data_IF_704066007637
#
_entry.id   IF_704066007637
#
_cell.length_a   1.000
_cell.length_b   1.000
_cell.length_c   1.000
_cell.angle_alpha   90.00
_cell.angle_beta   90.00
_cell.angle_gamma   90.00
#
_symmetry.space_group_name_H-M   'P 1'
#
loop_
_entity.id
_entity.type
_entity.pdbx_description
1 polymer ?
#
# COMPACT_ATOMS: atom_id res chain seq x y z
N UNK A 1 23.21 -14.20 -6.03
CA UNK A 1 22.06 -14.18 -6.86
C UNK A 1 21.88 -12.74 -7.17
N UNK A 2 22.49 -11.71 -7.01
CA UNK A 2 22.38 -10.05 -7.47
C UNK A 2 23.75 -10.31 -8.32
N UNK A 3 24.83 -10.73 -7.96
CA UNK A 3 25.41 -10.85 -9.23
C UNK A 3 25.18 -11.55 -10.68
N UNK A 4 23.57 -12.34 -10.67
CA UNK A 4 23.64 -12.79 -11.87
C UNK A 4 22.35 -11.99 -12.52
N UNK A 5 21.95 -10.77 -12.04
CA UNK A 5 21.23 -9.82 -13.03
C UNK A 5 22.19 -8.73 -13.33
N UNK A 6 23.35 -8.33 -13.38
CA UNK A 6 24.19 -7.18 -13.50
C UNK A 6 24.78 -6.82 -15.11
N UNK A 7 25.19 -8.60 -15.73
CA UNK A 7 25.10 -8.35 -16.88
C UNK A 7 24.13 -7.75 -17.63
N UNK A 8 24.16 -7.06 -18.25
CA UNK A 8 23.13 -5.91 -19.00
C UNK A 8 23.72 -5.98 -21.02
N UNK A 9 23.97 -7.81 -20.63
CA UNK A 9 23.76 -7.29 -22.62
C UNK A 9 22.33 -7.39 -23.35
N UNK A 10 22.01 -6.33 -23.46
CA UNK A 10 20.24 -6.63 -24.30
C UNK A 10 20.83 -7.58 -25.67
N UNK A 11 20.40 -8.60 -25.13
CA UNK A 11 19.72 -9.59 -26.53
C UNK A 11 18.66 -9.01 -27.01
N UNK A 12 18.72 -9.10 -28.51
CA UNK A 12 17.87 -8.11 -29.43
C UNK A 12 16.59 -8.94 -28.79
N UNK A 13 14.95 -8.19 -28.75
CA UNK A 13 13.96 -8.85 -28.59
C UNK A 13 13.40 -9.88 -29.57
N UNK A 14 12.96 -11.19 -29.31
CA UNK A 14 12.51 -11.91 -30.07
C UNK A 14 10.67 -11.22 -30.32
N UNK A 15 10.61 -11.81 -31.87
CA UNK A 15 8.91 -11.45 -32.28
C UNK A 15 8.35 -12.73 -32.51
N UNK A 16 7.51 -12.96 -32.15
CA UNK A 16 6.23 -14.10 -32.44
C UNK A 16 4.66 -13.59 -32.91
N UNK A 17 4.49 -14.08 -33.96
CA UNK A 17 3.58 -13.70 -35.20
C UNK A 17 2.21 -14.20 -34.22
N UNK A 18 1.43 -14.04 -33.39
CA UNK A 18 0.24 -15.90 -32.97
C UNK A 18 -1.16 -15.19 -33.70
N UNK A 19 -1.70 -15.92 -34.01
CA UNK A 19 -3.09 -16.12 -34.69
C UNK A 19 -4.29 -17.06 -34.51
N UNK A 20 -3.61 -17.36 -33.24
CA UNK A 20 -4.70 -18.72 -32.59
C UNK A 20 -4.24 -20.20 -32.42
N UNK A 21 -3.26 -20.33 -32.87
CA UNK A 21 -2.31 -21.80 -33.08
C UNK A 21 -2.31 -22.75 -31.77
N UNK A 22 -1.73 -23.44 -31.19
CA UNK A 22 -1.33 -24.27 -30.51
C UNK A 22 0.06 -23.67 -30.26
N UNK A 23 0.34 -23.66 -29.05
CA UNK A 23 1.21 -23.00 -28.59
C UNK A 23 2.60 -23.91 -27.64
N UNK A 24 3.68 -24.53 -27.84
CA UNK A 24 4.35 -24.68 -26.96
C UNK A 24 5.43 -24.07 -26.23
N UNK A 25 5.22 -24.49 -24.81
CA UNK A 25 6.08 -23.61 -23.46
C UNK A 25 7.27 -24.33 -23.28
N UNK A 26 8.35 -23.92 -23.16
CA UNK A 26 9.70 -24.69 -22.86
C UNK A 26 10.06 -24.28 -21.06
N UNK A 27 10.38 -24.73 -20.60
CA UNK A 27 10.40 -24.47 -19.02
C UNK A 27 11.99 -24.78 -18.69
N UNK A 28 12.19 -23.51 -17.70
CA UNK A 28 13.62 -23.92 -16.70
C UNK A 28 13.35 -23.99 -15.93
N UNK A 29 13.52 -24.55 -14.68
CA UNK A 29 13.94 -25.00 -12.97
C UNK A 29 15.12 -23.97 -12.86
N UNK A 30 14.56 -22.97 -11.50
CA UNK A 30 15.86 -22.73 -10.92
C UNK A 30 15.70 -22.63 -9.66
N UNK A 31 16.00 -23.29 -8.63
CA UNK A 31 15.86 -23.44 -7.02
C UNK A 31 14.86 -24.16 -6.99
N UNK A 32 14.32 -24.90 -7.77
CA UNK A 32 12.79 -25.43 -7.52
C UNK A 32 11.76 -24.58 -7.80
N UNK A 33 11.86 -23.52 -8.38
CA UNK A 33 10.72 -22.87 -9.24
C UNK A 33 10.91 -23.06 -10.93
N UNK A 34 9.85 -23.43 -11.40
CA UNK A 34 9.81 -22.61 -12.81
C UNK A 34 9.46 -22.06 -13.76
N UNK A 35 10.29 -21.11 -14.74
CA UNK A 35 10.25 -20.46 -15.66
C UNK A 35 9.84 -20.50 -17.04
N UNK A 36 9.84 -19.94 -17.53
CA UNK A 36 9.75 -20.32 -19.02
C UNK A 36 11.05 -19.78 -20.24
N UNK A 37 11.41 -20.57 -20.77
CA UNK A 37 12.79 -20.13 -21.28
C UNK A 37 12.61 -20.78 -22.86
N UNK A 38 11.38 -20.65 -22.92
CA UNK A 38 11.06 -20.30 -24.95
C UNK A 38 9.08 -20.56 -24.70
N UNK A 39 9.37 -20.13 -25.82
CA UNK A 39 7.89 -19.92 -26.33
C UNK A 39 7.75 -20.51 -28.05
N UNK A 40 7.39 -21.52 -28.58
CA UNK A 40 7.18 -21.95 -29.77
C UNK A 40 5.81 -22.02 -30.12
N UNK A 41 5.37 -21.47 -31.77
CA UNK A 41 4.43 -21.99 -32.35
C UNK A 41 4.06 -23.29 -33.02
N UNK A 42 3.22 -24.36 -32.19
CA UNK A 42 2.99 -25.41 -32.96
C UNK A 42 2.18 -25.52 -34.38
N UNK A 43 2.97 -25.28 -35.51
CA UNK A 43 2.99 -25.44 -36.88
C UNK A 43 2.63 -26.64 -36.65
N UNK A 44 1.54 -27.14 -36.13
CA UNK A 44 1.13 -28.47 -36.92
C UNK A 44 0.15 -28.13 -37.85
N UNK A 45 1.06 -28.83 -38.99
CA UNK A 45 0.37 -28.69 -40.16
C UNK A 45 -1.07 -29.76 -40.24
N UNK A 46 -1.86 -29.14 -40.03
CA UNK A 46 -2.92 -29.56 -39.80
C UNK A 46 -3.91 -30.54 -41.09
N UNK A 47 -2.98 -32.00 -40.66
CA UNK A 47 -4.22 -33.28 -41.45
C UNK A 47 -5.23 -33.48 -40.32
N UNK A 48 -5.83 -33.53 -40.08
CA UNK A 48 -7.15 -33.16 -39.56
C UNK A 48 -7.70 -32.02 -38.77
N UNK A 49 -8.31 -31.42 -39.97
CA UNK A 49 -9.36 -30.31 -39.85
C UNK A 49 -10.82 -30.69 -39.09
N UNK A 50 -10.54 -30.38 -37.40
CA UNK A 50 -11.54 -29.90 -36.53
C UNK A 50 -12.15 -28.65 -37.16
N UNK A 51 -12.97 -28.31 -37.89
CA UNK A 51 -13.74 -27.52 -37.96
C UNK A 51 -14.45 -26.83 -36.80
N UNK A 52 -13.53 -25.96 -36.01
CA UNK A 52 -13.73 -25.24 -34.89
C UNK A 52 -14.56 -23.52 -35.84
N UNK A 53 -15.68 -24.03 -36.95
CA UNK A 53 -16.40 -22.29 -37.32
C UNK A 53 -17.00 -21.14 -36.89
N UNK A 54 -15.87 -20.88 -35.21
CA UNK A 54 -15.57 -19.22 -35.30
C UNK A 54 -14.37 -19.30 -35.12
N UNK A 55 -14.05 -18.75 -36.52
CA UNK A 55 -12.45 -17.52 -36.26
C UNK A 55 -13.03 -16.47 -35.37
N UNK A 56 -13.45 -16.48 -34.34
CA UNK A 56 -13.10 -15.56 -33.27
C UNK A 56 -12.16 -14.37 -33.41
N UNK A 57 -12.68 -13.19 -32.52
CA UNK A 57 -11.61 -12.46 -32.08
C UNK A 57 -10.90 -13.31 -31.66
N UNK A 58 -9.27 -12.85 -31.37
CA UNK A 58 -8.11 -13.49 -30.29
C UNK A 58 -8.48 -12.98 -29.16
N UNK A 59 -8.47 -14.75 -27.99
CA UNK A 59 -8.33 -13.95 -26.67
C UNK A 59 -7.39 -13.49 -26.29
N UNK A 60 -7.62 -13.09 -25.06
CA UNK A 60 -6.68 -12.24 -23.84
C UNK A 60 -5.41 -13.10 -23.91
N UNK A 61 -4.75 -12.74 -23.53
CA UNK A 61 -3.33 -13.52 -23.29
C UNK A 61 -2.46 -13.16 -21.20
N UNK A 62 -2.75 -13.83 -21.03
CA UNK A 62 -2.67 -13.60 -19.61
C UNK A 62 -1.22 -14.25 -19.38
N UNK A 63 -0.41 -13.41 -18.86
CA UNK A 63 0.79 -13.87 -18.05
C UNK A 63 1.51 -13.52 -16.62
N UNK A 64 1.85 -14.24 -16.06
CA UNK A 64 2.15 -14.42 -14.36
C UNK A 64 3.53 -14.20 -14.11
N UNK A 65 4.41 -13.95 -13.78
CA UNK A 65 5.70 -13.39 -13.28
C UNK A 65 5.88 -13.24 -11.52
N UNK A 66 7.28 -13.32 -11.91
CA UNK A 66 8.12 -12.71 -10.25
C UNK A 66 9.06 -11.63 -10.14
N UNK A 67 9.65 -11.51 -9.75
CA UNK A 67 10.34 -10.99 -9.36
C UNK A 67 11.79 -10.96 -10.59
N UNK A 68 12.16 -12.38 -10.76
CA UNK A 68 13.18 -13.22 -11.23
C UNK A 68 12.61 -13.15 -13.35
N UNK A 69 11.19 -13.97 -13.26
CA UNK A 69 10.80 -13.93 -14.67
C UNK A 69 9.32 -14.24 -15.20
N UNK A 70 8.99 -14.35 -16.38
CA UNK A 70 7.43 -14.61 -16.53
C UNK A 70 7.38 -16.21 -15.56
N UNK A 71 6.68 -16.73 -15.39
CA UNK A 71 6.20 -18.77 -14.73
C UNK A 71 5.31 -19.12 -15.73
N UNK A 72 4.39 -18.23 -15.95
CA UNK A 72 3.21 -18.53 -16.69
C UNK A 72 2.54 -17.84 -17.97
N UNK A 73 2.20 -18.40 -19.02
CA UNK A 73 1.11 -18.06 -19.82
C UNK A 73 0.30 -18.34 -20.60
N UNK A 74 -1.04 -17.86 -20.77
CA UNK A 74 -1.95 -18.71 -20.86
C UNK A 74 -2.69 -17.85 -22.37
N UNK A 75 -2.58 -18.32 -23.07
CA UNK A 75 -3.15 -17.50 -24.42
C UNK A 75 -4.55 -17.38 -24.49
N UNK A 76 -5.68 -18.02 -23.46
CA UNK A 76 -6.73 -18.14 -23.74
C UNK A 76 -7.23 -16.89 -22.61
N UNK A 77 -6.69 -16.25 -21.87
CA UNK A 77 -7.18 -15.39 -21.04
C UNK A 77 -6.61 -15.65 -19.56
N UNK A 78 -7.31 -17.01 -19.33
CA UNK A 78 -7.71 -17.41 -18.08
C UNK A 78 -6.34 -17.48 -16.95
N UNK A 79 -6.02 -16.29 -15.94
CA UNK A 79 -4.74 -16.89 -14.86
C UNK A 79 -5.84 -17.88 -14.02
N UNK A 80 -4.84 -19.04 -14.27
CA UNK A 80 -5.31 -20.24 -14.10
C UNK A 80 -5.06 -20.36 -12.20
N UNK A 81 -4.46 -19.55 -11.61
CA UNK A 81 -3.77 -19.44 -10.54
C UNK A 81 -3.61 -18.12 -9.65
N UNK A 82 -3.94 -17.54 -9.24
CA UNK A 82 -3.42 -16.35 -7.89
C UNK A 82 -2.36 -17.31 -6.96
N UNK A 83 -1.09 -16.71 -7.77
CA UNK A 83 0.33 -16.81 -6.18
C UNK A 83 0.61 -15.70 -5.92
N UNK A 84 0.67 -15.79 -4.29
CA UNK A 84 1.57 -14.72 -3.63
C UNK A 84 3.16 -14.24 -4.14
N UNK A 85 3.33 -13.05 -4.39
CA UNK A 85 4.46 -12.57 -4.74
C UNK A 85 4.87 -12.37 -6.03
N UNK A 86 3.83 -13.06 -7.24
CA UNK A 86 3.68 -12.65 -8.45
C UNK A 86 3.27 -11.63 -8.72
N UNK A 87 2.95 -11.43 -10.32
CA UNK A 87 2.42 -10.19 -10.73
C UNK A 87 1.65 -10.47 -12.38
N UNK A 88 0.67 -9.71 -12.39
CA UNK A 88 -0.33 -10.15 -13.42
C UNK A 88 -0.32 -9.24 -14.72
N UNK A 89 -0.24 -9.65 -15.76
CA UNK A 89 -0.57 -8.88 -17.12
C UNK A 89 -1.37 -9.33 -17.99
N UNK A 90 -2.65 -8.74 -18.39
CA UNK A 90 -2.95 -8.98 -19.97
C UNK A 90 -3.27 -8.41 -21.03
N UNK A 91 -2.62 -9.25 -22.01
CA UNK A 91 -2.82 -8.95 -23.89
C UNK A 91 -3.98 -9.09 -23.96
N UNK A 92 -4.15 -7.82 -24.35
CA UNK A 92 -5.63 -7.79 -25.23
C UNK A 92 -5.31 -7.46 -26.94
N UNK A 93 -5.94 -8.39 -27.71
CA UNK A 93 -5.87 -8.22 -29.10
C UNK A 93 -6.76 -6.94 -29.60
N UNK A 94 -6.58 -6.22 -30.45
CA UNK A 94 -7.40 -5.05 -30.93
C UNK A 94 -8.56 -6.35 -31.31
N UNK A 95 -9.99 -5.43 -30.99
CA UNK A 95 -11.14 -5.83 -31.68
C UNK A 95 -11.13 -5.97 -33.27
N UNK A 96 -11.42 -7.50 -33.66
CA UNK A 96 -11.64 -8.08 -34.64
C UNK A 96 -9.83 -8.22 -35.15
N UNK A 97 -8.87 -8.16 -34.55
CA UNK A 97 -7.48 -8.94 -34.83
C UNK A 97 -7.53 -9.95 -35.32
N UNK A 98 -6.87 -10.86 -36.42
CA UNK A 98 -6.86 -12.00 -36.64
C UNK A 98 -5.38 -12.27 -36.20
N UNK A 99 -4.53 -11.42 -35.82
CA UNK A 99 -3.20 -11.81 -35.69
C UNK A 99 -2.71 -11.23 -34.93
N UNK A 100 -1.84 -11.25 -33.84
CA UNK A 100 -0.78 -10.35 -33.00
C UNK A 100 0.10 -10.62 -33.26
N UNK A 101 1.23 -9.25 -32.87
CA UNK A 101 2.68 -9.82 -33.08
C UNK A 101 3.13 -9.24 -31.17
N UNK A 102 3.66 -10.71 -31.07
CA UNK A 102 4.35 -10.10 -30.10
C UNK A 102 5.76 -9.99 -29.76
N UNK A 103 6.44 -9.52 -28.96
CA UNK A 103 7.40 -8.85 -28.60
C UNK A 103 8.20 -9.71 -27.40
N UNK A 104 9.51 -10.51 -27.25
CA UNK A 104 9.10 -11.33 -25.93
C UNK A 104 11.22 -10.77 -25.70
N UNK A 105 11.16 -10.65 -24.38
CA UNK A 105 12.15 -10.09 -23.69
C UNK A 105 12.79 -11.45 -23.09
N UNK A 106 14.78 -12.08 -23.42
CA UNK A 106 14.96 -13.16 -22.91
C UNK A 106 16.16 -12.76 -22.40
N UNK A 107 16.43 -13.30 -20.94
CA UNK A 107 17.73 -13.45 -20.03
C UNK A 107 18.02 -14.66 -19.60
N UNK A 108 18.05 -15.96 -20.56
CA UNK A 108 18.01 -17.54 -20.20
C UNK A 108 16.62 -17.72 -20.05
N UNK A 109 15.85 -17.09 -19.26
CA UNK A 109 14.32 -17.11 -19.31
C UNK A 109 13.57 -16.05 -19.93
N UNK A 110 12.23 -15.97 -19.98
CA UNK A 110 11.51 -14.91 -20.42
C UNK A 110 11.39 -14.02 -19.48
N UNK A 111 11.84 -12.56 -19.98
CA UNK A 111 11.88 -12.10 -18.61
C UNK A 111 10.33 -10.50 -18.94
N UNK A 112 10.00 -10.75 -20.29
CA UNK A 112 8.84 -9.54 -20.42
C UNK A 112 8.31 -10.37 -21.44
N UNK A 113 7.24 -10.22 -22.19
CA UNK A 113 6.21 -10.42 -23.17
C UNK A 113 5.36 -9.02 -23.34
N UNK A 114 5.06 -8.10 -24.21
CA UNK A 114 4.38 -7.21 -24.59
C UNK A 114 3.98 -7.19 -26.25
N UNK A 115 2.67 -6.21 -26.48
CA UNK A 115 2.73 -6.28 -28.26
C UNK A 115 3.68 -5.03 -28.57
N UNK A 116 4.13 -6.00 -29.63
CA UNK A 116 5.07 -5.08 -30.83
C UNK A 116 4.51 -3.82 -31.22
N UNK A 117 3.03 -3.45 -31.53
CA UNK A 117 2.48 -2.65 -32.21
C UNK A 117 2.16 -1.30 -31.10
N UNK A 118 2.08 -1.75 -30.17
CA UNK A 118 1.86 -0.86 -29.12
C UNK A 118 3.40 -0.01 -28.89
N UNK A 119 3.61 1.05 -30.20
CA UNK A 119 4.19 2.17 -29.94
C UNK A 119 4.07 3.41 -29.49
N UNK A 120 2.31 3.31 -29.04
CA UNK A 120 1.94 4.49 -28.48
C UNK A 120 2.34 4.27 -26.86
N UNK A 121 3.34 4.98 -26.70
CA UNK A 121 3.46 5.25 -25.20
C UNK A 121 2.05 5.76 -24.09
N UNK A 122 1.25 5.68 -24.30
CA UNK A 122 -0.15 5.99 -24.09
C UNK A 122 -1.05 4.60 -23.21
N UNK A 123 -0.13 3.48 -23.75
CA UNK A 123 -0.49 1.70 -23.11
C UNK A 123 0.55 1.62 -22.39
N UNK A 124 -0.05 1.63 -21.06
CA UNK A 124 0.93 1.29 -19.87
C UNK A 124 0.63 -0.01 -19.80
N UNK A 125 2.58 -0.43 -20.24
CA UNK A 125 2.74 -1.74 -19.83
C UNK A 125 2.91 -2.35 -18.09
N UNK A 126 2.08 -2.37 -17.79
CA UNK A 126 2.06 -2.47 -16.07
C UNK A 126 1.61 -3.74 -15.86
N UNK A 127 2.06 -4.53 -15.00
CA UNK A 127 1.33 -5.56 -14.57
C UNK A 127 1.10 -5.37 -12.77
N UNK A 128 0.66 -6.15 -12.49
CA UNK A 128 -0.78 -5.59 -11.48
C UNK A 128 0.15 -7.14 -10.52
N UNK A 129 -0.22 -6.77 -9.11
CA UNK A 129 -0.23 -7.93 -7.87
C UNK A 129 -2.17 -8.42 -7.87
N UNK A 130 -2.81 -7.90 -8.87
CA UNK A 130 -4.25 -8.67 -9.12
C UNK A 130 -4.43 -9.30 -10.07
N UNK A 131 -5.04 -10.17 -10.58
CA UNK A 131 -6.23 -9.99 -11.97
C UNK A 131 -7.12 -8.82 -11.83
N UNK A 132 -6.31 -7.90 -13.26
CA UNK A 132 -7.41 -6.47 -13.26
C UNK A 132 -8.17 -6.95 -14.61
N UNK A 133 -9.42 -6.98 -14.91
CA UNK A 133 -10.12 -7.17 -16.25
C UNK A 133 -10.37 -6.02 -17.17
N UNK A 134 -9.94 -5.13 -16.45
CA UNK A 134 -9.34 -3.73 -17.51
C UNK A 134 -8.84 -3.02 -16.60
N UNK A 135 -8.20 -2.30 -16.97
CA UNK A 135 -6.70 -1.13 -15.99
C UNK A 135 -7.79 -0.36 -15.46
N UNK A 136 -7.51 -0.05 -14.27
CA UNK A 136 -8.23 0.57 -13.32
C UNK A 136 -8.05 1.90 -13.68
N UNK A 137 -9.88 2.67 -13.24
CA UNK A 137 -9.82 4.16 -13.75
C UNK A 137 -9.50 4.97 -12.69
N UNK A 138 -8.47 5.32 -13.18
CA UNK A 138 -7.77 6.72 -11.98
C UNK A 138 -7.41 7.82 -12.79
N UNK A 139 -8.26 8.90 -12.25
CA UNK A 139 -8.81 10.00 -13.06
C UNK A 139 -7.49 11.19 -12.72
N UNK A 140 -6.81 10.66 -11.09
CA UNK A 140 -5.49 11.91 -11.34
C UNK A 140 -4.25 10.64 -10.78
N UNK A 141 -2.98 10.86 -11.21
CA UNK A 141 -2.14 10.07 -10.94
C UNK A 141 -1.01 11.30 -9.95
N UNK A 142 -0.91 10.82 -8.63
CA UNK A 142 -0.20 11.52 -8.28
C UNK A 142 1.52 10.55 -9.11
N UNK A 143 2.67 11.38 -9.42
CA UNK A 143 4.09 10.83 -9.84
C UNK A 143 5.28 11.78 -8.95
N UNK A 144 6.30 11.25 -8.86
CA UNK A 144 6.80 12.34 -7.84
C UNK A 144 7.94 13.07 -9.07
N UNK A 145 8.24 12.14 -9.91
CA UNK A 145 8.82 12.96 -11.24
C UNK A 145 8.35 13.28 -12.25
N UNK A 146 7.87 14.21 -12.87
CA UNK A 146 7.35 14.28 -13.98
C UNK A 146 8.57 13.75 -15.28
N UNK A 147 7.98 12.99 -16.09
CA UNK A 147 8.84 12.40 -17.13
C UNK A 147 9.48 11.64 -16.86
N UNK A 148 9.41 10.94 -15.58
CA UNK A 148 9.80 9.77 -15.59
C UNK A 148 9.25 8.29 -16.30
N UNK A 149 10.15 7.32 -16.44
CA UNK A 149 9.39 6.06 -16.79
C UNK A 149 8.54 5.69 -16.18
N UNK A 150 7.01 5.07 -16.44
CA UNK A 150 6.32 4.18 -16.16
C UNK A 150 6.48 3.18 -14.78
N UNK A 151 6.47 2.97 -13.64
CA UNK A 151 6.53 1.60 -13.15
C UNK A 151 5.97 0.10 -13.99
N UNK A 152 7.02 -0.78 -13.98
CA UNK A 152 6.43 -2.06 -14.47
C UNK A 152 5.48 -2.57 -13.85
N UNK A 153 5.80 -2.44 -12.37
CA UNK A 153 4.91 -3.07 -11.33
C UNK A 153 4.13 -2.28 -10.48
N UNK A 154 2.62 -2.50 -10.06
CA UNK A 154 1.79 -2.11 -9.39
C UNK A 154 1.11 -2.61 -8.61
N UNK A 155 0.52 -2.03 -7.37
CA UNK A 155 -0.62 -3.15 -6.50
C UNK A 155 -1.35 -2.08 -6.67
N UNK A 156 -2.80 -2.96 -6.30
CA UNK A 156 -3.95 -2.32 -5.86
C UNK A 156 -4.54 -3.48 -4.92
N UNK A 157 -4.99 -2.05 -4.11
CA UNK A 157 -5.82 -2.06 -2.94
C UNK A 157 -7.47 -2.02 -3.08
N UNK A 158 -7.93 -3.39 -2.86
CA UNK A 158 -9.44 -3.20 -3.22
C UNK A 158 -10.30 -2.29 -2.23
N UNK A 159 -10.80 -1.39 -2.17
CA UNK A 159 -12.02 -0.67 -0.93
C UNK A 159 -12.93 -1.16 -1.28
N UNK A 160 -14.12 -1.72 -0.14
CA UNK A 160 -15.26 -2.11 -0.56
C UNK A 160 -16.20 -1.92 0.96
N UNK A 161 -17.17 -2.45 0.99
CA UNK A 161 -18.60 -2.80 2.36
C UNK A 161 -17.59 -3.53 2.83
N UNK A 162 -16.40 -4.71 2.61
CA UNK A 162 -15.56 -5.69 3.70
C UNK A 162 -14.74 -4.67 4.45
N UNK A 163 -14.39 -3.70 4.14
CA UNK A 163 -13.09 -3.02 4.36
C UNK A 163 -13.39 -2.33 5.58
N UNK A 164 -12.55 -2.69 6.60
CA UNK A 164 -12.82 -2.57 8.28
C UNK A 164 -11.56 -1.99 8.43
N UNK A 165 -10.88 -1.72 7.68
CA UNK A 165 -9.65 -0.48 8.12
C UNK A 165 -8.77 -0.38 7.19
N UNK A 166 -7.21 0.16 7.14
CA UNK A 166 -6.38 0.68 6.15
C UNK A 166 -5.42 0.92 6.81
N UNK A 167 -4.16 0.00 6.56
CA UNK A 167 -3.24 -0.11 7.26
C UNK A 167 -1.79 0.40 6.34
N UNK A 168 -1.46 1.40 6.63
CA UNK A 168 -0.21 2.21 5.24
C UNK A 168 1.24 2.12 6.40
N UNK A 169 2.12 1.24 5.79
CA UNK A 169 3.69 1.05 6.34
C UNK A 169 4.43 2.55 5.70
N UNK A 170 4.85 2.83 6.14
CA UNK A 170 5.92 4.65 6.15
C UNK A 170 6.97 3.76 6.85
N UNK A 171 8.14 5.08 5.80
CA UNK A 171 8.97 5.14 6.24
C UNK A 171 9.27 7.17 6.39
N UNK A 172 10.39 7.73 6.40
CA UNK A 172 10.72 8.63 6.73
C UNK A 172 10.89 9.17 5.07
N UNK A 173 10.97 8.43 4.47
CA UNK A 173 10.99 8.74 2.69
C UNK A 173 9.76 8.69 2.21
N UNK A 174 8.62 7.93 2.69
CA UNK A 174 6.96 8.00 2.44
C UNK A 174 6.37 7.00 2.27
N UNK A 175 5.54 6.32 1.72
CA UNK A 175 4.65 5.20 1.50
C UNK A 175 5.60 4.05 0.76
N UNK A 176 5.59 3.02 1.89
CA UNK A 176 6.30 1.99 1.72
C UNK A 176 4.78 0.64 1.14
N UNK A 177 3.91 0.42 1.67
CA UNK A 177 2.77 -0.14 1.01
C UNK A 177 1.48 -0.02 2.04
N UNK A 178 0.76 -0.12 1.28
CA UNK A 178 -0.71 -0.14 1.75
C UNK A 178 -1.63 -1.67 1.95
N UNK A 179 -2.42 -1.98 2.75
CA UNK A 179 -3.00 -2.47 3.11
C UNK A 179 -4.52 -2.53 3.69
N UNK A 180 -5.38 -3.03 2.92
CA UNK A 180 -6.75 -2.80 3.51
C UNK A 180 -7.24 -4.50 4.21
N UNK A 181 -7.99 -4.28 5.40
CA UNK A 181 -7.97 -5.15 6.19
C UNK A 181 -9.44 -5.45 6.39
N UNK A 182 -9.84 -6.92 5.72
CA UNK A 182 -11.21 -7.46 5.43
C UNK A 182 -11.41 -8.68 6.79
N UNK A 183 -12.48 -9.70 6.89
CA UNK A 183 -12.49 -10.25 7.80
C UNK A 183 -12.09 -11.43 7.52
N UNK A 184 -11.08 -12.08 8.48
CA UNK A 184 -10.46 -13.08 8.41
C UNK A 184 -9.44 -13.44 7.45
N UNK A 185 -8.60 -12.33 7.06
CA UNK A 185 -7.48 -12.12 6.77
C UNK A 185 -6.17 -12.63 7.96
N UNK A 186 -5.10 -12.54 6.90
CA UNK A 186 -3.80 -13.04 7.52
C UNK A 186 -2.82 -11.80 7.52
N UNK A 187 -2.31 -12.11 8.60
CA UNK A 187 -1.21 -10.97 9.31
C UNK A 187 0.15 -10.98 8.67
N UNK A 188 0.38 -12.04 7.51
CA UNK A 188 1.64 -12.37 6.56
C UNK A 188 2.47 -11.02 5.69
N UNK A 189 0.87 -10.06 5.93
CA UNK A 189 1.96 -8.61 4.87
C UNK A 189 2.84 -8.03 5.74
N UNK A 190 2.41 -8.35 7.30
CA UNK A 190 3.23 -7.72 7.86
C UNK A 190 5.24 -8.07 8.16
N UNK A 191 5.09 -9.16 8.24
CA UNK A 191 6.42 -9.69 7.51
C UNK A 191 6.59 -9.81 6.15
N UNK A 192 6.21 -9.69 5.02
CA UNK A 192 6.73 -9.62 3.66
C UNK A 192 6.97 -8.50 3.79
N UNK A 193 6.72 -7.42 4.38
CA UNK A 193 7.02 -5.94 4.34
C UNK A 193 8.27 -5.23 4.69
N UNK A 194 8.45 -6.06 6.38
CA UNK A 194 9.71 -5.94 6.68
C UNK A 194 10.73 -6.71 5.84
N UNK A 195 10.65 -7.63 5.06
CA UNK A 195 11.71 -8.62 4.31
C UNK A 195 12.17 -7.80 3.21
N UNK A 196 11.31 -7.06 2.84
CA UNK A 196 11.40 -6.31 1.39
C UNK A 196 12.50 -5.01 2.13
N UNK A 197 12.14 -4.11 2.86
CA UNK A 197 12.59 -2.98 3.31
C UNK A 197 13.65 -3.20 4.56
N UNK A 198 14.76 -2.94 4.41
CA UNK A 198 15.53 -2.77 5.04
C UNK A 198 15.67 -1.36 6.28
N UNK A 199 14.82 -1.28 6.67
CA UNK A 199 14.99 0.21 7.62
C UNK A 199 13.99 0.71 8.80
N UNK A 200 13.57 1.49 9.12
CA UNK A 200 13.10 1.70 10.40
C UNK A 200 11.50 2.24 9.62
N UNK A 201 10.22 1.21 9.93
CA UNK A 201 9.01 1.10 9.33
C UNK A 201 8.05 1.71 10.66
N UNK A 202 6.99 2.51 10.00
CA UNK A 202 5.68 2.78 11.10
C UNK A 202 4.61 2.22 10.50
N UNK A 203 4.09 1.70 11.60
CA UNK A 203 2.61 1.08 11.14
C UNK A 203 1.55 1.86 11.20
N UNK A 204 0.69 2.91 10.69
CA UNK A 204 -0.03 3.65 10.50
C UNK A 204 -1.19 2.73 10.37
N UNK A 205 -2.42 3.13 11.18
CA UNK A 205 -3.50 1.69 11.04
C UNK A 205 -4.84 3.45 11.14
N UNK A 206 -5.94 3.06 10.25
CA UNK A 206 -6.80 3.77 9.74
C UNK A 206 -7.86 2.93 9.90
N UNK A 207 -8.74 2.85 11.29
CA UNK A 207 -10.25 1.38 11.00
C UNK A 207 -11.05 2.12 10.84
N UNK A 208 -12.15 1.67 9.87
CA UNK A 208 -13.28 2.05 9.47
C UNK A 208 -14.59 1.47 10.27
N UNK A 209 -15.23 2.24 10.32
CA UNK A 209 -16.61 1.72 11.29
C UNK A 209 -17.51 0.92 10.24
N UNK A 210 -18.59 0.74 10.91
CA UNK A 210 -19.54 -0.34 9.86
C UNK A 210 -20.58 0.95 9.09
N UNK A 211 -20.00 0.30 7.65
CA UNK A 211 -20.05 1.13 6.09
C UNK A 211 -19.44 3.11 6.03
N UNK A 212 -18.77 3.31 7.19
CA UNK A 212 -17.65 4.22 6.96
C UNK A 212 -16.89 3.63 5.65
N UNK A 213 -17.08 4.61 4.38
CA UNK A 213 -16.04 4.66 3.25
C UNK A 213 -14.90 5.68 3.31
N UNK A 214 -14.29 5.61 2.41
CA UNK A 214 -13.04 6.37 2.54
C UNK A 214 -13.62 7.68 1.23
N UNK A 215 -13.94 8.76 0.97
CA UNK A 215 -14.95 9.54 0.47
C UNK A 215 -13.54 10.93 -0.76
N UNK A 216 -12.29 10.42 -0.03
CA UNK A 216 -11.02 11.32 -0.95
C UNK A 216 -9.68 10.86 -0.34
N UNK A 217 -9.09 12.02 -1.25
CA UNK A 217 -8.01 10.95 -0.92
C UNK A 217 -6.93 12.62 -1.44
N UNK A 218 -5.52 12.84 -0.80
CA UNK A 218 -5.03 13.28 -1.16
C UNK A 218 -3.12 12.97 -1.29
N UNK A 219 -2.33 13.80 -1.67
CA UNK A 219 -1.39 13.26 -1.36
C UNK A 219 -0.64 14.64 -0.71
N UNK A 220 0.30 14.98 0.43
CA UNK A 220 1.08 15.51 1.43
C UNK A 220 2.14 15.33 1.26
N UNK A 221 2.84 16.61 0.48
CA UNK A 221 4.10 17.00 0.17
C UNK A 221 4.71 18.28 0.19
N UNK A 222 6.34 18.51 0.55
CA UNK A 222 7.30 20.02 0.44
C UNK A 222 7.02 20.32 -0.91
N UNK A 223 6.58 21.52 -0.99
CA UNK A 223 6.14 22.30 -2.11
C UNK A 223 7.71 22.91 -2.42
N UNK A 224 8.69 21.57 -2.77
CA UNK A 224 9.86 22.08 -3.02
C UNK A 224 10.62 21.43 -4.51
N UNK A 225 10.85 22.54 -5.43
CA UNK A 225 11.71 21.65 -6.41
C UNK A 225 12.74 20.97 -6.41
N UNK A 226 13.13 20.90 -5.67
CA UNK A 226 13.99 19.12 -5.11
C UNK A 226 13.12 17.67 -5.04
N UNK A 227 14.59 16.86 -5.36
CA UNK A 227 13.64 15.68 -5.69
C UNK A 227 14.05 15.18 -4.33
N UNK A 228 13.50 16.14 -3.32
CA UNK A 228 13.44 14.92 -1.90
C UNK A 228 11.98 15.23 -1.70
N UNK A 229 10.74 14.75 -2.51
CA UNK A 229 9.35 14.47 -2.22
C UNK A 229 9.50 13.55 -1.47
N UNK A 230 8.80 13.95 0.72
CA UNK A 230 8.76 12.97 0.85
C UNK A 230 6.94 12.53 0.75
N UNK A 231 6.76 11.98 -0.40
CA UNK A 231 4.98 11.92 -0.07
C UNK A 231 4.11 11.03 1.20
N UNK A 232 3.16 11.25 2.00
CA UNK A 232 2.28 10.81 2.74
C UNK A 232 1.05 10.73 2.07
N UNK A 233 0.23 10.25 2.04
CA UNK A 233 -0.58 9.66 1.42
C UNK A 233 -2.27 10.51 2.81
N UNK A 234 -2.79 11.16 2.60
CA UNK A 234 -4.16 11.74 3.56
C UNK A 234 -5.48 10.95 2.69
N UNK A 235 -6.26 10.10 4.08
CA UNK A 235 -7.76 9.80 3.42
C UNK A 235 -8.84 10.35 4.06
N UNK A 236 -9.91 10.96 3.37
CA UNK A 236 -11.22 11.42 4.50
C UNK A 236 -12.27 10.18 4.49
N UNK A 237 -12.27 9.77 5.10
CA UNK A 237 -13.82 8.95 5.43
C UNK A 237 -15.55 10.03 5.40
N UNK A 238 -16.04 8.98 5.39
CA UNK A 238 -18.36 9.71 5.31
C UNK A 238 -18.18 9.84 6.44
N UNK A 239 -17.21 9.74 7.35
CA UNK A 239 -17.08 10.22 8.95
C UNK A 239 -17.13 11.29 8.81
N UNK A 240 -16.37 12.13 7.93
CA UNK A 240 -15.24 13.27 8.31
C UNK A 240 -13.89 13.04 8.96
N UNK A 241 -13.81 11.89 9.47
CA UNK A 241 -12.56 11.71 9.68
C UNK A 241 -11.36 11.98 8.53
N UNK A 242 -9.76 11.97 9.45
CA UNK A 242 -8.88 12.09 8.29
C UNK A 242 -7.82 11.50 8.89
N UNK A 243 -7.39 10.90 8.16
CA UNK A 243 -5.72 10.21 8.75
C UNK A 243 -5.07 10.53 7.68
N UNK A 244 -3.16 10.86 8.13
CA UNK A 244 -2.25 10.98 7.77
C UNK A 244 -1.42 9.93 7.51
N UNK A 245 -0.75 9.13 6.67
CA UNK A 245 -0.48 8.72 6.40
C UNK A 245 1.45 9.15 6.23
N UNK A 246 1.97 9.38 7.03
CA UNK A 246 3.25 10.17 7.22
C UNK A 246 3.63 10.67 8.35
N UNK A 247 5.25 11.28 8.15
CA UNK A 247 5.57 11.93 9.55
C UNK A 247 4.74 13.49 9.93
N UNK A 248 4.99 13.83 10.95
CA UNK A 248 4.63 15.20 11.79
C UNK A 248 4.67 16.78 10.47
N UNK A 249 4.41 17.39 10.90
CA UNK A 249 4.59 18.83 10.10
C UNK A 249 4.67 19.54 11.28
N UNK A 250 5.64 20.52 11.56
CA UNK A 250 5.45 21.25 12.56
C UNK A 250 4.66 22.48 12.00
N UNK A 251 3.65 23.58 12.78
CA UNK A 251 3.14 24.13 12.15
C UNK A 251 3.80 25.42 11.47
N UNK A 252 4.89 25.75 11.78
CA UNK A 252 5.76 27.03 11.76
C UNK A 252 6.15 26.38 9.67
N UNK A 253 6.42 25.16 9.18
CA UNK A 253 6.65 24.71 8.14
C UNK A 253 5.36 24.27 6.99
N UNK A 254 4.28 24.28 7.76
CA UNK A 254 2.99 24.04 7.36
C UNK A 254 2.78 24.28 5.93
N UNK A 255 3.43 25.55 5.97
CA UNK A 255 3.23 26.94 4.75
C UNK A 255 3.92 26.01 3.21
N UNK A 256 4.83 25.16 3.56
CA UNK A 256 5.88 24.55 2.92
C UNK A 256 5.68 23.25 2.05
N UNK A 257 4.37 22.99 2.12
CA UNK A 257 3.72 21.51 2.18
C UNK A 257 2.23 22.25 1.27
N UNK A 258 2.52 21.01 0.30
CA UNK A 258 0.65 20.95 -0.32
C UNK A 258 0.34 19.72 -0.15
N UNK A 259 -1.02 19.75 -0.57
CA UNK A 259 -1.76 18.20 -0.61
C UNK A 259 -2.27 18.57 -2.10
N UNK A 260 -1.77 17.37 -3.17
CA UNK A 260 -2.08 17.52 -4.20
C UNK A 260 -3.29 16.65 -4.04
N UNK A 261 -4.48 16.38 -4.71
CA UNK A 261 -5.75 15.69 -4.24
C UNK A 261 -5.56 14.61 -5.68
N UNK A 262 -5.93 13.15 -5.36
CA UNK A 262 -5.77 11.96 -5.75
C UNK A 262 -6.83 11.61 -7.02
N UNK A 263 -8.45 12.50 -6.57
CA UNK A 263 -8.88 12.05 -7.90
C UNK A 263 -10.30 13.18 -7.83
N UNK A 264 -11.42 12.16 -8.70
CA UNK A 264 -12.35 13.03 -9.07
C UNK A 264 -13.62 13.17 -7.73
N UNK A 265 -14.60 14.06 -7.43
CA UNK A 265 -14.84 14.46 -6.21
C UNK A 265 -16.57 13.64 -6.20
N UNK A 266 -16.88 13.55 -7.09
CA UNK A 266 -18.11 13.14 -7.17
C UNK A 266 -18.28 11.38 -7.11
N UNK A 267 -17.25 10.87 -6.65
CA UNK A 267 -17.58 9.14 -6.62
C UNK A 267 -16.57 9.18 -4.94
N UNK A 268 -16.86 7.91 -4.45
CA UNK A 268 -16.35 7.67 -3.04
C UNK A 268 -14.98 6.48 -4.34
N UNK A 269 -14.27 6.42 -3.85
CA UNK A 269 -13.05 5.70 -4.00
C UNK A 269 -13.55 4.42 -3.92
N UNK A 270 -12.73 3.35 -4.55
CA UNK A 270 -13.22 1.84 -5.02
C UNK A 270 -11.59 1.33 -4.71
N UNK A 271 -10.83 1.69 -4.79
CA UNK A 271 -9.53 1.12 -4.31
C UNK A 271 -8.18 2.46 -4.57
N UNK A 272 -7.08 1.29 -4.02
CA UNK A 272 -5.83 2.95 -4.45
C UNK A 272 -4.84 1.75 -5.00
N UNK A 273 -4.04 2.33 -5.57
CA UNK A 273 -3.09 2.24 -7.05
C UNK A 273 -2.03 2.64 -6.09
N UNK A 274 -0.88 2.05 -5.71
CA UNK A 274 0.78 2.44 -6.06
C UNK A 274 1.75 0.92 -6.31
N UNK A 275 3.05 1.70 -6.77
CA UNK A 275 3.99 0.75 -6.49
C UNK A 275 5.14 1.04 -5.46
N UNK A 276 5.80 -0.28 -5.29
CA UNK A 276 6.69 -0.20 -3.94
C UNK A 276 7.58 1.00 -3.79
N UNK A 277 7.96 2.08 -3.19
CA UNK A 277 9.47 2.70 -2.47
C UNK A 277 9.79 1.51 -2.16
N UNK A 278 10.86 1.34 -2.99
CA UNK A 278 11.98 0.55 -2.33
C UNK A 278 12.44 -0.29 -3.27
N UNK A 279 11.81 -1.14 -3.96
CA UNK A 279 12.66 -2.05 -5.19
C UNK A 279 12.45 -1.22 -6.44
N UNK A 280 12.24 -0.17 -6.65
CA UNK A 280 12.82 0.82 -8.04
C UNK A 280 13.12 1.86 -7.27
N UNK A 281 14.14 3.07 -8.26
CA UNK A 281 14.15 4.53 -8.23
C UNK A 281 12.70 5.60 -7.75
N UNK A 282 13.23 6.09 -6.70
CA UNK A 282 11.69 7.01 -6.05
C UNK A 282 11.09 7.53 -7.68
N UNK A 283 12.00 8.16 -8.31
CA UNK A 283 11.71 8.64 -9.67
C UNK A 283 10.19 8.00 -9.57
N UNK A 284 10.45 6.78 -10.02
CA UNK A 284 9.29 6.33 -11.05
C UNK A 284 7.90 5.95 -9.59
N UNK A 285 7.95 6.64 -8.23
CA UNK A 285 6.57 6.35 -7.27
C UNK A 285 5.30 6.55 -8.00
N UNK A 286 4.19 6.40 -8.16
CA UNK A 286 2.64 6.70 -8.47
C UNK A 286 2.27 5.86 -7.57
N UNK A 287 0.97 7.04 -7.02
CA UNK A 287 -0.20 6.74 -5.82
C UNK A 287 -1.45 6.83 -7.07
N UNK A 288 -2.72 6.54 -6.52
CA UNK A 288 -3.88 7.01 -7.23
C UNK A 288 -4.86 6.49 -6.16
N UNK A 289 -5.96 6.84 -6.59
CA UNK A 289 -7.09 6.03 -6.20
C UNK A 289 -8.19 6.02 -7.76
N UNK A 290 -8.74 4.50 -7.19
CA UNK A 290 -9.67 4.14 -8.51
C UNK A 290 -11.03 4.58 -8.12
N UNK A 291 -11.92 5.09 -9.18
CA UNK A 291 -13.36 5.20 -8.91
C UNK A 291 -14.07 4.75 -9.72
N UNK A 292 -15.66 4.11 -9.33
CA UNK A 292 -16.68 3.27 -10.29
C UNK A 292 -16.68 4.55 -11.36
N UNK A 293 -17.20 4.60 -12.30
CA UNK A 293 -17.30 5.48 -13.64
C UNK A 293 -19.22 6.15 -13.13
N UNK A 294 -18.74 6.92 -12.02
CA UNK A 294 -20.22 7.91 -12.65
C UNK A 294 -20.31 9.06 -11.32
N UNK A 295 -20.46 10.25 -11.70
CA UNK A 295 -20.50 11.70 -11.15
C UNK A 295 -19.89 12.89 -12.15
N UNK A 296 -20.59 13.93 -12.80
CA UNK A 296 -19.74 15.00 -13.44
C UNK A 296 -20.56 16.14 -12.60
N UNK A 297 -19.80 16.37 -10.64
CA UNK A 297 -20.19 17.45 -10.63
C UNK A 297 -19.15 18.17 -10.09
N UNK A 298 -19.10 19.43 -10.43
CA UNK A 298 -18.13 20.12 -9.86
C UNK A 298 -17.83 20.53 -8.15
N UNK A 299 -17.96 19.88 -7.49
CA UNK A 299 -17.40 20.07 -5.90
C UNK A 299 -16.16 20.74 -5.96
N UNK A 300 -15.60 21.30 -4.97
CA UNK A 300 -13.89 21.97 -4.58
C UNK A 300 -13.61 20.91 -3.66
N UNK A 301 -12.88 20.29 -3.56
CA UNK A 301 -12.17 19.84 -2.53
C UNK A 301 -11.03 20.98 -1.70
N UNK A 302 -12.08 21.08 -0.53
CA UNK A 302 -11.26 22.05 0.53
C UNK A 302 -9.90 20.94 0.85
N UNK A 303 -8.41 21.86 1.09
CA UNK A 303 -7.55 20.83 1.64
C UNK A 303 -7.87 20.78 2.92
N UNK A 304 -7.84 19.21 3.53
CA UNK A 304 -7.61 18.44 4.80
C UNK A 304 -7.58 19.96 5.83
N UNK A 305 -8.26 20.28 6.59
CA UNK A 305 -8.39 21.00 7.76
C UNK A 305 -7.18 20.48 8.74
N UNK A 306 -5.93 21.08 8.52
CA UNK A 306 -4.73 21.09 9.45
C UNK A 306 -5.37 21.69 10.89
N UNK A 307 -5.94 21.17 11.55
CA UNK A 307 -6.21 21.46 13.22
C UNK A 307 -5.17 21.77 14.06
N UNK A 308 -5.54 22.60 14.80
CA UNK A 308 -4.41 22.91 16.46
C UNK A 308 -3.90 21.49 16.10
N UNK A 309 -3.15 21.03 16.03
CA UNK A 309 -2.26 20.03 16.71
C UNK A 309 -1.02 20.38 17.67
N UNK A 310 -0.90 19.56 18.87
CA UNK A 310 -0.02 19.76 19.38
C UNK A 310 1.76 19.76 19.17
N UNK A 311 2.56 20.83 19.56
CA UNK A 311 3.92 20.49 19.17
C UNK A 311 4.87 19.44 19.86
N UNK A 312 5.60 18.72 18.70
CA UNK A 312 6.32 18.08 19.10
C UNK A 312 7.50 17.98 20.50
N UNK A 313 6.80 16.97 21.52
CA UNK A 313 8.10 16.68 22.88
C UNK A 313 9.27 17.44 22.43
N UNK A 314 10.03 18.05 23.47
CA UNK A 314 11.18 18.82 23.05
C UNK A 314 12.45 17.23 23.00
N UNK A 315 13.06 16.91 22.11
CA UNK A 315 13.30 15.17 21.81
C UNK A 315 14.38 16.00 20.50
N UNK A 316 15.32 15.19 20.42
CA UNK A 316 16.93 14.91 19.40
C UNK A 316 16.02 14.01 18.44
N UNK A 317 15.10 13.25 18.89
CA UNK A 317 14.21 12.68 17.81
C UNK A 317 14.15 13.06 16.74
N UNK A 318 14.55 12.98 15.08
CA UNK A 318 14.25 14.21 14.18
C UNK A 318 13.15 13.93 13.30
N UNK A 319 12.17 12.99 13.41
CA UNK A 319 10.56 13.16 12.39
C UNK A 319 9.84 12.36 13.55
N UNK A 320 9.29 12.55 14.07
CA UNK A 320 8.13 11.91 14.59
C UNK A 320 6.90 11.22 13.97
N UNK A 321 6.35 11.10 13.97
CA UNK A 321 4.65 10.42 13.63
C UNK A 321 3.52 11.17 14.73
N UNK A 322 2.46 10.94 14.45
CA UNK A 322 1.66 12.06 15.40
C UNK A 322 0.27 11.61 15.41
N UNK A 323 -0.15 10.81 16.20
CA UNK A 323 -1.90 10.41 16.41
C UNK A 323 -2.39 11.41 17.27
N UNK A 324 -3.80 11.61 17.66
CA UNK A 324 -4.46 12.10 19.13
C UNK A 324 -5.56 11.49 19.01
N UNK A 325 -6.30 11.17 20.11
CA UNK A 325 -7.78 10.84 19.90
C UNK A 325 -8.23 11.50 21.40
N UNK A 326 -9.56 11.13 21.57
CA UNK A 326 -10.35 11.61 23.64
C UNK A 326 -10.96 10.33 23.55
N UNK A 327 -10.44 10.37 25.15
CA UNK A 327 -10.98 9.15 26.02
C UNK A 327 -13.00 9.34 25.80
N UNK A 328 -13.03 10.56 25.67
CA UNK A 328 -14.64 10.84 26.26
C UNK A 328 -15.56 9.54 24.89
N UNK A 329 -16.36 9.32 26.20
CA UNK A 329 -17.35 8.00 25.04
C UNK A 329 -16.36 6.55 24.58
N UNK A 330 -15.04 6.81 24.84
CA UNK A 330 -15.06 5.43 24.49
C UNK A 330 -15.56 4.25 25.62
N UNK A 331 -15.55 3.54 24.89
CA UNK A 331 -16.38 2.15 25.78
C UNK A 331 -15.00 0.93 26.20
N UNK A 332 -14.32 0.84 25.02
CA UNK A 332 -13.20 -0.15 25.66
C UNK A 332 -11.49 0.42 24.79
N UNK A 333 -10.34 0.12 25.23
CA UNK A 333 -9.16 0.52 24.83
C UNK A 333 -8.74 -0.99 24.54
N UNK A 334 -7.88 -0.92 23.38
CA UNK A 334 -7.11 -2.11 23.28
C UNK A 334 -5.80 -1.64 22.93
N UNK A 335 -4.84 -2.33 23.73
CA UNK A 335 -3.34 -2.37 23.73
C UNK A 335 -2.30 -3.29 22.69
N UNK A 336 -1.78 -2.57 21.81
CA UNK A 336 -1.09 -3.29 20.94
C UNK A 336 0.44 -3.21 21.81
N UNK A 337 1.09 -4.83 21.68
CA UNK A 337 2.31 -4.28 22.99
C UNK A 337 3.18 -5.52 21.86
N UNK A 338 4.40 -4.88 22.07
CA UNK A 338 5.54 -5.92 21.17
C UNK A 338 6.30 -6.50 22.36
N UNK A 339 5.77 -7.90 22.47
CA UNK A 339 6.46 -8.62 23.28
C UNK A 339 7.96 -8.80 22.96
N UNK A 340 8.47 -8.50 21.61
CA UNK A 340 9.42 -8.77 21.10
C UNK A 340 10.34 -8.15 21.57
N UNK A 341 10.01 -6.91 21.78
CA UNK A 341 11.04 -5.74 22.27
C UNK A 341 11.50 -6.12 23.74
N UNK A 342 12.99 -5.81 24.07
CA UNK A 342 13.39 -6.24 25.77
C UNK A 342 12.34 -5.07 26.83
N UNK A 343 12.06 -4.14 26.51
CA UNK A 343 10.44 -3.88 28.00
C UNK A 343 9.34 -3.94 27.62
N UNK A 344 8.98 -4.92 26.85
CA UNK A 344 7.60 -4.73 25.92
C UNK A 344 6.64 -3.92 26.13
N UNK A 345 7.24 -3.22 25.18
CA UNK A 345 6.74 -1.93 24.93
C UNK A 345 5.37 -1.54 24.62
N UNK A 346 4.19 -0.92 25.07
CA UNK A 346 2.74 -0.63 24.38
C UNK A 346 3.30 0.11 22.92
N UNK A 347 3.25 -0.23 22.36
CA UNK A 347 3.64 0.41 20.68
C UNK A 347 2.27 1.55 19.80
N UNK A 348 1.53 1.00 20.33
CA UNK A 348 0.10 2.09 20.14
C UNK A 348 -1.29 1.44 20.67
N UNK A 349 -2.41 2.04 21.06
CA UNK A 349 -3.41 1.89 21.33
C UNK A 349 -5.05 2.14 20.04
N UNK A 350 -5.93 1.06 20.01
CA UNK A 350 -7.29 1.20 19.62
C UNK A 350 -8.16 1.43 20.74
N UNK A 351 -8.89 2.92 20.47
CA UNK A 351 -9.71 3.11 21.38
C UNK A 351 -11.21 2.94 20.87
N UNK A 352 -12.00 1.96 21.25
CA UNK A 352 -12.92 1.57 20.97
C UNK A 352 -14.78 2.66 21.74
N UNK A 353 -15.06 3.19 20.42
CA UNK A 353 -16.52 4.30 20.53
C UNK A 353 -17.83 3.31 19.92
N UNK A 354 -18.98 3.29 20.72
CA UNK A 354 -20.15 2.85 20.24
C UNK A 354 -20.33 3.33 18.93
N UNK A 355 -20.02 4.25 17.60
CA UNK A 355 -19.90 4.07 16.69
C UNK A 355 -18.72 4.09 15.46
N UNK A 356 -17.55 4.10 16.25
CA UNK A 356 -16.24 4.21 15.34
C UNK A 356 -15.17 3.38 16.14
N UNK A 357 -14.10 3.61 15.18
CA UNK A 357 -12.69 3.02 16.54
C UNK A 357 -11.42 4.37 15.94
N UNK A 358 -10.79 4.79 16.73
CA UNK A 358 -9.34 5.62 16.60
C UNK A 358 -8.23 5.14 17.10
N UNK A 359 -7.23 4.98 16.33
CA UNK A 359 -6.01 4.20 16.44
C UNK A 359 -5.07 5.18 16.78
N UNK A 360 -4.06 5.07 18.30
CA UNK A 360 -3.13 5.90 18.14
C UNK A 360 -1.90 5.33 18.43
N UNK A 361 -0.49 5.59 18.07
CA UNK A 361 0.52 4.98 17.76
C UNK A 361 0.92 4.05 16.45
N UNK A 362 1.44 3.46 16.73
CA UNK A 362 1.62 1.70 15.70
C UNK A 362 0.51 0.88 16.19
N UNK A 363 -0.42 0.40 15.01
CA UNK A 363 -1.55 -0.97 15.21
C UNK A 363 -0.99 -1.63 14.53
N UNK A 364 -0.72 -3.01 14.80
CA UNK A 364 -0.30 -4.35 13.93
C UNK A 364 -1.00 -5.16 14.36
N UNK A 365 -2.05 -5.99 13.44
CA UNK A 365 -2.76 -7.36 14.14
C UNK A 365 -1.69 -8.37 13.95
N UNK A 366 0.20 -8.37 13.80
CA UNK A 366 0.62 -9.38 14.30
C UNK A 366 1.50 -9.54 15.63
N UNK A 367 1.00 -8.45 16.16
CA UNK A 367 1.63 -8.51 17.52
C UNK A 367 0.56 -8.59 18.80
N UNK A 368 0.95 -8.43 19.84
CA UNK A 368 -0.14 -9.24 20.99
C UNK A 368 -0.91 -7.75 21.55
N UNK A 369 -2.53 -7.93 21.53
CA UNK A 369 -3.47 -7.36 21.77
C UNK A 369 -4.05 -7.67 23.16
N UNK A 370 -3.87 -6.85 24.34
CA UNK A 370 -4.69 -7.21 24.82
C UNK A 370 -5.82 -5.88 25.39
N UNK A 371 -7.24 -6.52 26.04
CA UNK A 371 -8.22 -5.65 26.15
C UNK A 371 -8.27 -5.03 27.51
N UNK A 372 -9.10 -4.01 27.43
CA UNK A 372 -9.39 -2.88 28.87
C UNK A 372 -10.38 -2.49 28.84
N UNK A 373 -11.64 -3.12 29.71
CA UNK A 373 -13.13 -2.24 29.28
C UNK A 373 -13.17 -1.20 30.38
N UNK A 374 -14.05 -0.07 29.51
CA UNK A 374 -13.91 1.16 30.45
C UNK A 374 -14.79 0.97 31.28
N UNK A 375 -15.63 1.33 32.45
CA UNK A 375 -14.37 2.47 33.27
C UNK A 375 -13.37 2.39 34.11
N UNK A 376 -12.86 0.82 33.64
CA UNK A 376 -11.58 0.68 34.23
C UNK A 376 -10.04 1.45 34.50
N UNK A 377 -9.20 1.82 35.52
CA UNK A 377 -8.43 2.92 35.75
C UNK A 377 -7.37 2.20 34.46
N UNK A 378 -6.78 3.18 33.40
CA UNK A 378 -5.94 3.44 32.40
C UNK A 378 -4.55 3.98 33.57
N UNK A 379 -3.37 3.44 33.43
CA UNK A 379 -1.89 3.44 33.92
C UNK A 379 -1.29 3.96 32.98
N UNK A 380 -0.40 4.71 32.66
CA UNK A 380 0.80 5.09 31.46
C UNK A 380 2.16 5.33 31.91
N UNK A 381 2.80 4.48 31.74
CA UNK A 381 4.69 4.55 32.18
C UNK A 381 5.01 5.48 30.60
N UNK A 382 6.10 6.08 31.24
CA UNK A 382 7.00 6.34 30.12
C UNK A 382 8.36 6.56 30.79
N UNK A 383 8.98 5.21 29.92
CA UNK A 383 10.05 4.98 30.40
C UNK A 383 11.44 5.44 29.11
N UNK A 384 12.65 5.43 29.45
CA UNK A 384 13.41 5.65 28.51
C UNK A 384 14.90 4.67 28.31
N UNK A 385 15.11 4.07 27.02
CA UNK A 385 16.35 2.81 26.87
C UNK A 385 17.15 3.92 26.84
N UNK A 386 18.34 3.58 27.02
CA UNK A 386 19.89 4.14 26.61
C UNK A 386 20.06 4.01 24.96
N UNK A 387 19.54 2.86 24.30
CA UNK A 387 19.46 2.33 23.24
C UNK A 387 18.17 2.46 22.05
N UNK A 388 17.50 2.32 21.88
CA UNK A 388 16.06 2.44 21.66
C UNK A 388 15.39 3.96 22.26
N UNK A 389 16.10 4.66 23.30
CA UNK A 389 15.29 5.94 23.15
C UNK A 389 13.93 5.95 23.83
N UNK A 390 12.78 6.69 24.09
CA UNK A 390 11.96 6.33 24.92
C UNK A 390 10.87 5.72 24.49
N UNK A 391 10.23 5.25 25.24
CA UNK A 391 9.04 3.91 25.34
C UNK A 391 7.94 3.91 26.07
N UNK A 392 6.92 3.26 26.35
CA UNK A 392 5.49 3.35 26.60
C UNK A 392 5.10 2.19 27.10
N UNK A 393 4.65 1.98 28.33
CA UNK A 393 4.23 1.03 29.25
C UNK A 393 2.64 1.56 29.53
N UNK A 394 1.67 0.71 29.17
CA UNK A 394 -0.02 1.04 29.40
C UNK A 394 0.17 -0.23 30.44
N UNK A 395 -0.99 -0.27 31.65
CA UNK A 395 -1.64 -1.11 32.34
C UNK A 395 -3.14 -0.67 32.40
N UNK A 396 -3.85 -1.73 33.13
CA UNK A 396 -5.05 -1.69 33.71
C UNK A 396 -4.67 -1.44 35.60
N UNK A 397 -4.12 -1.52 36.24
CA UNK A 397 -3.98 -1.69 37.38
C UNK A 397 -2.33 -1.13 37.76
N UNK A 398 -1.96 -0.45 38.98
CA UNK A 398 -0.92 0.19 38.83
C UNK A 398 0.11 -0.58 39.65
N UNK A 399 1.14 -0.62 39.05
CA UNK A 399 2.18 -1.16 39.97
C UNK A 399 3.09 -0.47 40.60
N UNK A 400 3.72 -0.96 41.57
CA UNK A 400 3.90 -0.45 43.01
C UNK A 400 5.16 0.65 42.93
N UNK A 401 6.13 0.21 41.16
CA UNK A 401 7.50 0.86 41.30
C UNK A 401 6.97 1.88 39.83
N UNK A 402 7.30 2.96 39.51
CA UNK A 402 7.86 3.76 38.09
C UNK A 402 6.47 5.02 38.34
N UNK A 403 6.95 5.95 37.45
CA UNK A 403 6.41 7.48 37.51
C UNK A 403 4.98 7.24 36.81
N UNK A 404 4.29 6.19 37.31
CA UNK A 404 2.78 6.02 36.21
C UNK A 404 1.57 7.38 36.59
N UNK A 405 1.46 7.64 35.42
CA UNK A 405 -0.04 8.63 35.21
C UNK A 405 -1.34 7.47 35.19
N UNK A 406 -2.11 8.21 36.37
CA UNK A 406 -3.46 7.56 35.26
C UNK A 406 -4.19 8.05 34.41
N UNK A 407 -5.06 7.44 33.33
CA UNK A 407 -5.46 8.26 32.71
C UNK A 407 -7.27 8.35 33.21
N UNK A 408 -7.79 9.51 32.91
CA UNK A 408 -9.27 9.38 33.11
C UNK A 408 -9.64 9.28 31.77
N UNK A 409 -11.08 9.29 31.57
CA UNK A 409 -12.08 8.74 30.46
C UNK A 409 -12.77 10.39 29.96
N UNK A 410 -12.16 11.20 30.20
CA UNK A 410 -12.11 12.83 29.67
C UNK A 410 -10.85 13.07 29.41
N UNK A 411 -9.66 12.64 29.48
CA UNK A 411 -8.56 12.74 28.56
C UNK A 411 -8.16 12.86 27.31
N UNK A 412 -7.42 13.31 26.58
CA UNK A 412 -7.34 13.49 25.10
C UNK A 412 -5.65 12.93 25.61
N UNK A 413 -5.22 11.52 24.35
CA UNK A 413 -4.45 10.89 24.24
C UNK A 413 -3.65 11.75 23.16
N UNK A 414 -2.39 12.12 22.85
CA UNK A 414 -1.82 11.90 22.33
C UNK A 414 -0.03 11.68 22.02
N UNK A 415 0.13 10.51 20.89
CA UNK A 415 1.08 10.10 20.88
C UNK A 415 1.90 10.11 19.48
N UNK A 416 2.89 10.35 19.90
CA UNK A 416 4.19 10.91 19.53
C UNK A 416 5.11 9.38 18.96
N UNK A 417 5.21 8.93 18.08
CA UNK A 417 5.79 7.58 17.72
C UNK A 417 7.14 7.55 16.59
N UNK A 418 8.04 6.88 16.69
CA UNK A 418 8.63 6.30 15.39
C UNK A 418 8.84 4.88 15.83
N UNK A 419 9.34 4.67 14.91
CA UNK A 419 9.41 2.54 14.72
C UNK A 419 10.15 1.91 16.00
N UNK A 420 10.97 2.75 16.39
CA UNK A 420 11.89 2.47 18.54
C UNK A 420 11.36 3.45 19.13
N UNK A 421 10.75 4.25 18.89
CA UNK A 421 10.28 5.62 19.98
C UNK A 421 8.69 5.69 19.95
N UNK A 422 8.49 6.17 21.37
CA UNK A 422 7.06 6.38 21.56
C UNK A 422 7.17 7.38 23.06
N UNK A 423 6.66 8.65 22.96
CA UNK A 423 6.49 9.45 23.61
C UNK A 423 4.65 9.70 24.08
N UNK A 424 3.75 9.57 25.00
CA UNK A 424 2.57 10.01 25.13
C UNK A 424 2.50 11.09 25.86
N UNK A 425 1.50 11.79 25.59
CA UNK A 425 1.22 13.25 26.19
C UNK A 425 -0.30 13.17 26.39
N UNK A 426 -0.79 13.38 27.74
CA UNK A 426 -2.00 13.28 28.38
C UNK A 426 -2.52 14.59 28.54
N UNK A 427 -3.59 15.56 28.16
CA UNK A 427 -4.17 16.70 27.99
C UNK A 427 -5.66 16.43 28.88
N UNK A 428 -5.92 16.60 30.08
CA UNK A 428 -6.89 16.79 30.74
C UNK A 428 -8.00 17.66 30.34
N UNK A 429 -9.23 17.54 30.24
CA UNK A 429 -10.10 18.62 29.54
C UNK A 429 -10.42 19.64 30.84
N UNK A 430 -10.26 20.85 30.39
CA UNK A 430 -10.04 22.09 31.36
C UNK A 430 -8.79 22.60 31.22
N UNK A 431 -7.77 21.90 31.19
CA UNK A 431 -6.66 22.89 30.97
C UNK A 431 -6.40 22.98 29.19
N UNK A 432 -7.30 24.76 29.08
CA UNK A 432 -6.93 25.08 27.51
C UNK A 432 -5.53 25.61 27.71
N UNK A 433 -4.40 25.94 26.64
CA UNK A 433 -3.39 26.62 26.35
C UNK A 433 -3.39 27.77 26.81
#
# INVERSE_FOLDING_TARGET
>A
MERFLERSECINPDYLTYTGEGVSIQHLRLSGISYIAGINIDIQQDKGKIDTGLRGDLLPIAITRDEVGIRDVDFRGDILKLRRGCWYKLIRPKAGSKQIILRIHFKYIVTNISLADDDTETNWDIFWDCTLSTPPNIPNWYIIEKGACPPKYMRYVRLDNDTRGITVSCSIRGIVSIHAHTRGETVQFYEITEDKVSGAIMWVHFPLAEKETITAGWVREVDTPLNDRQPALVLRTSLRRTCIFGPYVPQDRRHKYRFQPLGNLSASPTGVCYNDMGIASASQFRLGLTYDVQGTDDWVLSNPSSGDMDSPPDSTIPQWFYSSASLDGAIRVRLCVDKQKPHVPCIGILLVYVDHEESLGQWRYDRDIEDMVLPAPIYVFSGNDSTAGPYVRVVGSREQEGDWREITGTDRIIWWFTSECSIVVIRTAGQAS
#
